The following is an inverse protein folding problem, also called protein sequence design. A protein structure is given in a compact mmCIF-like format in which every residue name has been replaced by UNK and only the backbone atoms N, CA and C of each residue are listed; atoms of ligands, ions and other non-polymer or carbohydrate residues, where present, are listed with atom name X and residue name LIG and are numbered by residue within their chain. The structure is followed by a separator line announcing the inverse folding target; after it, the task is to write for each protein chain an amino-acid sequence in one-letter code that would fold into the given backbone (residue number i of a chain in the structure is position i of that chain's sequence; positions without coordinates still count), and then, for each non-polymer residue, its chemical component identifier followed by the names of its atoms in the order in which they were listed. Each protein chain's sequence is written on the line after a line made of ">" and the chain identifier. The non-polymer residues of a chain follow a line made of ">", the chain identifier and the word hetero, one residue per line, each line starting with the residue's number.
data_IF_722041577475
#
_entry.id   IF_722041577475
#
_cell.length_a   1.000
_cell.length_b   1.000
_cell.length_c   1.000
_cell.angle_alpha   90.00
_cell.angle_beta   90.00
_cell.angle_gamma   90.00
#
_symmetry.space_group_name_H-M   'P 1'
#
loop_
_entity.id
_entity.type
_entity.pdbx_description
1 polymer ?
#
# COMPACT_ATOMS: atom_id res chain seq x y z
N UNK A 1 4.83 -12.63 -1.08
CA UNK A 1 5.31 -11.20 -1.72
C UNK A 1 7.19 -10.95 -1.53
N UNK A 2 7.08 -10.58 -2.94
CA UNK A 2 8.96 -10.43 -3.18
C UNK A 2 9.76 -9.64 -1.90
N UNK A 3 10.97 -8.97 -1.65
CA UNK A 3 11.07 -8.29 -0.70
C UNK A 3 11.39 -6.74 -1.16
N UNK A 4 11.58 -6.67 -2.76
CA UNK A 4 11.70 -5.32 -3.05
C UNK A 4 9.82 -4.89 -3.34
N UNK A 5 8.71 -5.43 -3.67
CA UNK A 5 7.67 -5.11 -3.62
C UNK A 5 7.09 -5.36 -2.19
N UNK A 6 8.05 -5.95 -1.35
CA UNK A 6 7.32 -5.33 0.11
C UNK A 6 7.99 -4.12 0.51
N UNK A 7 9.16 -3.63 0.31
CA UNK A 7 10.03 -2.23 -0.07
C UNK A 7 8.97 -1.23 -0.59
N UNK A 8 8.73 -1.61 -1.26
CA UNK A 8 7.70 -0.55 -2.69
C UNK A 8 6.26 -0.31 -1.58
N UNK A 9 5.80 -1.22 -1.01
CA UNK A 9 4.46 -1.30 0.06
C UNK A 9 4.64 -0.01 0.43
N UNK A 10 5.89 -0.44 1.69
CA UNK A 10 6.28 0.25 2.92
C UNK A 10 6.66 1.47 2.96
N UNK A 11 7.46 2.13 1.99
CA UNK A 11 7.25 3.33 1.15
C UNK A 11 5.83 4.29 0.77
N UNK A 12 5.16 3.16 0.28
CA UNK A 12 3.64 4.21 -0.13
C UNK A 12 2.98 4.68 0.87
N UNK A 13 2.94 3.38 2.43
CA UNK A 13 2.52 3.17 3.66
C UNK A 13 2.71 4.29 4.11
N UNK A 14 4.17 4.90 4.15
CA UNK A 14 5.02 6.03 4.74
C UNK A 14 4.50 7.28 4.35
N UNK A 15 4.33 6.88 2.92
CA UNK A 15 4.17 8.39 2.10
C UNK A 15 2.85 8.78 2.23
N UNK A 16 1.68 7.89 2.40
CA UNK A 16 0.25 7.72 2.27
C UNK A 16 -0.16 8.35 3.65
N UNK A 17 0.06 7.21 4.83
CA UNK A 17 -0.23 6.94 6.03
C UNK A 17 0.74 7.58 6.98
N UNK A 18 1.91 7.69 6.95
CA UNK A 18 2.79 8.33 7.65
C UNK A 18 3.33 7.65 8.99
N UNK A 19 2.59 6.22 9.34
CA UNK A 19 3.03 5.58 10.49
C UNK A 19 4.06 5.00 10.25
N UNK A 20 5.20 4.93 11.29
CA UNK A 20 6.40 4.43 11.03
C UNK A 20 6.82 2.91 11.51
N UNK A 21 5.19 2.68 11.81
CA UNK A 21 4.84 1.54 13.04
C UNK A 21 4.24 0.10 11.98
N UNK A 22 3.72 0.83 10.63
CA UNK A 22 3.16 0.17 9.90
C UNK A 22 3.95 -0.90 9.49
N UNK A 23 5.44 -1.26 9.24
CA UNK A 23 6.05 -2.30 8.58
C UNK A 23 6.26 -3.19 9.66
N UNK A 24 6.26 -2.82 10.94
CA UNK A 24 6.26 -3.64 12.01
C UNK A 24 5.03 -4.59 12.45
N UNK A 25 3.80 -3.64 12.45
CA UNK A 25 2.76 -4.52 12.49
C UNK A 25 2.17 -5.21 11.48
N UNK A 26 2.50 -5.21 10.01
CA UNK A 26 1.89 -5.09 8.66
C UNK A 26 3.35 -6.15 8.13
N UNK A 27 4.07 -7.14 9.04
CA UNK A 27 5.36 -7.70 8.33
C UNK A 27 5.10 -8.56 7.05
N UNK A 28 3.84 -9.24 6.99
CA UNK A 28 3.39 -10.26 6.09
C UNK A 28 1.96 -9.79 5.65
N UNK A 29 1.91 -8.91 4.79
CA UNK A 29 0.39 -8.11 4.33
C UNK A 29 -0.16 -8.65 3.43
N UNK A 30 0.36 -9.60 3.42
CA UNK A 30 -0.51 -10.68 2.21
C UNK A 30 -1.27 -11.79 2.88
N UNK A 31 -0.69 -12.32 4.07
CA UNK A 31 -0.65 -13.40 4.88
C UNK A 31 -1.30 -13.27 6.16
N UNK A 32 -0.56 -13.49 7.58
CA UNK A 32 -0.23 -13.23 8.85
C UNK A 32 -0.41 -11.93 9.29
N UNK A 33 -0.27 -10.70 9.03
CA UNK A 33 -0.13 -9.80 9.36
C UNK A 33 -1.17 -9.17 7.99
N UNK A 34 -2.36 -9.07 7.77
CA UNK A 34 -2.92 -8.89 6.51
C UNK A 34 -3.26 -6.81 6.74
N UNK A 35 -3.24 -6.10 5.47
CA UNK A 35 -3.59 -4.83 5.94
C UNK A 35 -4.98 -4.76 4.90
N UNK A 36 -6.18 -4.20 5.20
CA UNK A 36 -7.47 -4.46 4.77
C UNK A 36 -7.25 -3.86 3.44
N UNK A 37 -6.91 -2.85 3.08
CA UNK A 37 -6.18 -2.20 2.07
C UNK A 37 -5.60 -2.32 0.80
N UNK A 38 -4.56 -3.79 1.13
CA UNK A 38 -3.67 -4.42 0.08
C UNK A 38 -4.71 -5.93 0.33
N UNK A 39 -4.88 -6.48 -1.31
CA UNK A 39 -5.17 -7.07 -2.10
C UNK A 39 -3.24 -7.93 -2.56
N UNK A 40 -3.30 -8.81 -2.37
CA UNK A 40 -2.75 -9.74 -3.48
C UNK A 40 -2.85 -11.20 -3.33
N UNK A 41 -2.55 -11.40 -4.65
CA UNK A 41 -2.72 -12.64 -5.82
C UNK A 41 -1.56 -13.49 -6.30
N UNK A 42 -2.01 -14.94 -6.40
CA UNK A 42 -0.82 -15.65 -6.68
C UNK A 42 -0.24 -15.43 -8.45
N UNK A 43 1.21 -15.57 -8.41
CA UNK A 43 1.46 -15.30 -9.77
C UNK A 43 1.74 -16.60 -10.41
N UNK A 44 0.83 -15.91 -11.95
CA UNK A 44 0.16 -16.89 -12.49
C UNK A 44 1.22 -17.71 -13.03
N UNK A 45 2.60 -17.75 -13.38
CA UNK A 45 3.73 -18.07 -13.60
C UNK A 45 4.33 -19.11 -12.66
N UNK A 46 3.79 -18.75 -11.12
CA UNK A 46 4.86 -18.97 -10.03
C UNK A 46 3.64 -19.11 -8.72
N UNK A 47 3.01 -20.11 -8.54
CA UNK A 47 2.20 -20.27 -7.32
C UNK A 47 2.89 -20.31 -6.08
N UNK A 48 4.21 -20.00 -5.92
CA UNK A 48 4.75 -20.02 -4.48
C UNK A 48 4.74 -18.43 -4.73
N UNK A 49 5.02 -17.92 -5.47
CA UNK A 49 4.54 -16.25 -5.32
C UNK A 49 3.36 -15.82 -5.14
N UNK A 50 3.11 -14.92 -3.96
CA UNK A 50 2.17 -13.92 -4.13
C UNK A 50 2.51 -12.11 -4.63
N UNK A 51 1.75 -11.14 -5.38
CA UNK A 51 1.83 -10.14 -5.98
C UNK A 51 0.91 -8.93 -5.59
N UNK A 52 1.51 -8.04 -5.68
CA UNK A 52 0.19 -6.85 -4.73
C UNK A 52 -0.29 -6.59 -6.07
N UNK A 53 -1.86 -6.52 -6.18
CA UNK A 53 -2.80 -6.57 -6.76
C UNK A 53 -3.18 -5.05 -7.08
N UNK A 54 -4.09 -4.76 -5.62
CA UNK A 54 -4.67 -3.64 -5.35
C UNK A 54 -4.38 -3.21 -3.97
N UNK A 55 -4.09 -1.91 -3.84
CA UNK A 55 -3.75 -0.82 -2.98
C UNK A 55 -5.06 0.00 -2.97
N UNK A 56 -5.86 0.02 -1.67
CA UNK A 56 -6.67 0.69 -1.45
C UNK A 56 -6.73 1.53 0.13
N UNK A 57 -7.00 3.37 -0.62
CA UNK A 57 -6.87 4.14 1.00
C UNK A 57 -8.11 4.68 0.40
N UNK A 58 -9.12 4.38 1.16
CA UNK A 58 -10.37 4.61 1.50
C UNK A 58 -11.24 4.79 2.79
N UNK A 59 -12.08 5.62 3.27
CA UNK A 59 -12.87 5.63 4.89
C UNK A 59 -12.95 4.35 5.15
N UNK A 60 -13.44 3.63 4.38
CA UNK A 60 -13.69 2.04 4.89
C UNK A 60 -12.27 1.30 5.43
N UNK A 61 -11.28 1.72 5.28
CA UNK A 61 -10.10 1.05 5.17
C UNK A 61 -9.40 1.84 6.78
N UNK A 62 -9.27 3.42 6.75
CA UNK A 62 -8.84 3.97 7.93
C UNK A 62 -10.02 5.28 7.68
N UNK A 63 -9.75 5.82 8.63
CA UNK A 63 -10.01 7.38 9.00
C UNK A 63 -9.42 8.14 9.77
N UNK A 64 -8.58 9.29 9.45
CA UNK A 64 -8.68 9.36 8.05
C UNK A 64 -8.15 8.39 7.01
N UNK A 65 -8.55 8.04 5.84
CA UNK A 65 -7.55 7.50 4.73
C UNK A 65 -6.13 7.62 4.22
N UNK A 66 -5.75 8.83 4.30
CA UNK A 66 -4.49 8.98 4.45
C UNK A 66 -3.91 10.32 5.20
N UNK A 67 -2.75 10.67 5.87
CA UNK A 67 -2.13 12.06 6.68
C UNK A 67 -2.60 13.12 5.72
N UNK A 68 -3.08 14.34 6.35
CA UNK A 68 -2.65 15.51 6.04
C UNK A 68 -1.37 15.69 5.11
N UNK A 69 -1.41 16.25 3.98
CA UNK A 69 -0.35 16.52 3.21
C UNK A 69 0.25 15.45 2.51
N UNK A 70 -0.49 14.17 2.84
CA UNK A 70 -0.09 12.92 2.38
C UNK A 70 0.40 13.11 0.76
N UNK A 71 1.65 12.60 0.40
CA UNK A 71 2.21 12.20 -1.32
C UNK A 71 3.17 11.17 -2.02
N UNK A 72 2.50 11.14 -2.91
CA UNK A 72 2.79 9.74 -3.28
C UNK A 72 4.35 10.04 -4.31
N UNK A 73 5.07 9.65 -4.12
CA UNK A 73 6.15 9.77 -5.29
C UNK A 73 6.07 9.05 -6.47
N UNK A 74 6.02 9.47 -7.60
CA UNK A 74 5.95 8.63 -8.83
C UNK A 74 6.42 7.34 -8.87
N UNK A 75 8.55 7.05 -8.68
CA UNK A 75 8.94 6.14 -8.77
C UNK A 75 8.66 5.05 -7.72
N UNK A 76 8.21 5.19 -6.47
CA UNK A 76 7.44 4.27 -5.92
C UNK A 76 6.72 3.26 -6.37
N UNK A 77 6.06 3.08 -7.83
CA UNK A 77 4.98 2.46 -8.20
C UNK A 77 5.83 1.63 -8.94
N UNK A 78 6.84 2.14 -9.28
CA UNK A 78 8.11 1.27 -10.54
C UNK A 78 8.39 -0.19 -9.79
N UNK A 79 8.08 -0.27 -8.17
CA UNK A 79 8.45 -1.20 -7.36
C UNK A 79 7.10 -2.19 -7.58
N UNK A 80 6.42 -1.82 -7.48
CA UNK A 80 4.87 -2.77 -8.17
C UNK A 80 4.51 -3.09 -9.18
N UNK A 81 5.28 -3.70 -10.02
CA UNK A 81 5.03 -3.89 -11.44
C UNK A 81 3.70 -4.71 -11.53
N UNK A 82 3.13 -5.35 -10.37
CA UNK A 82 2.08 -6.14 -10.53
C UNK A 82 0.54 -5.55 -10.13
N UNK A 83 0.52 -4.14 -9.90
CA UNK A 83 -0.34 -3.54 -9.57
C UNK A 83 -1.73 -3.35 -10.19
N UNK A 84 -2.47 -3.47 -10.35
CA UNK A 84 -3.74 -3.18 -11.21
C UNK A 84 -4.61 -2.14 -10.95
N UNK A 85 -4.73 -1.93 -9.61
CA UNK A 85 -5.79 -1.30 -8.88
C UNK A 85 -4.65 -0.15 -7.61
N UNK A 86 -4.92 1.66 -8.10
CA UNK A 86 -4.65 2.20 -6.81
C UNK A 86 -6.16 2.97 -6.78
N UNK A 87 -6.40 3.04 -5.41
CA UNK A 87 -7.36 3.66 -4.70
C UNK A 87 -7.18 4.51 -3.42
N UNK A 88 -7.15 5.72 -4.00
CA UNK A 88 -6.46 6.99 -3.17
C UNK A 88 -7.96 7.93 -2.87
N UNK A 89 -8.86 8.00 -1.66
CA UNK A 89 -9.77 8.78 -1.62
C UNK A 89 -9.71 10.08 -0.53
N UNK A 90 -9.32 11.37 -0.88
CA UNK A 90 -9.23 12.38 -0.29
C UNK A 90 -7.26 12.38 0.27
N UNK A 91 -6.97 11.96 -0.09
CA UNK A 91 -5.27 11.74 -0.27
C UNK A 91 -4.49 12.82 -0.28
N UNK A 92 -5.00 14.08 -1.30
CA UNK A 92 -4.08 14.85 -1.51
C UNK A 92 -5.34 15.86 -1.33
N UNK A 93 -5.76 16.72 -0.43
CA UNK A 93 -6.48 17.53 -0.04
C UNK A 93 -5.85 18.25 0.93
N UNK A 94 -5.22 19.31 0.31
CA UNK A 94 -5.45 20.02 1.98
C UNK A 94 -5.73 20.82 2.78
N UNK A 95 -5.35 20.16 3.77
CA UNK A 95 -6.50 21.31 4.91
C UNK A 95 -6.75 22.27 4.20
N UNK A 96 -7.86 22.40 4.04
CA UNK A 96 -8.84 23.89 3.43
C UNK A 96 -7.77 25.29 4.93
N UNK A 97 -6.83 26.01 4.06
CA UNK A 97 -6.14 27.07 4.78
C UNK A 97 -7.75 28.03 5.26
#
# INVERSE_FOLDING_TARGET
>A
LPRSELAAICRVMADLLGDPTWPQLHRRPCTDTPWPGLQCELAPDDARHLRATRLHFGPDVATPPCRPGARLAAPVLLGLPHLKTLSLFGCFVVADC
#
